data_IF_677285789359
#
_entry.id   IF_677285789359
#
_cell.length_a   1.000
_cell.length_b   1.000
_cell.length_c   1.000
_cell.angle_alpha   90.00
_cell.angle_beta   90.00
_cell.angle_gamma   90.00
#
_symmetry.space_group_name_H-M   'P 1'
#
loop_
_entity.id
_entity.type
_entity.pdbx_description
1 polymer ?
#
# COMPACT_ATOMS: atom_id res chain seq x y z
N UNK A 1 -35.74 -198.31 18.85
CA UNK A 1 -36.73 -196.76 18.92
C UNK A 1 -36.17 -195.76 19.24
N UNK A 2 -36.78 -195.14 18.06
CA UNK A 2 -35.88 -193.91 17.27
C UNK A 2 -36.31 -192.78 17.89
N UNK A 3 -35.44 -191.89 18.41
CA UNK A 3 -36.09 -190.94 18.92
C UNK A 3 -35.46 -189.35 18.61
N UNK A 4 -36.94 -188.54 18.37
CA UNK A 4 -37.14 -187.38 17.43
C UNK A 4 -36.20 -186.64 18.70
N UNK A 5 -35.28 -185.59 18.53
CA UNK A 5 -35.22 -184.52 19.18
C UNK A 5 -35.13 -183.34 18.06
N UNK A 6 -35.11 -182.30 19.22
CA UNK A 6 -35.84 -181.39 19.03
C UNK A 6 -35.07 -180.11 18.53
N UNK A 7 -34.67 -180.29 17.21
CA UNK A 7 -33.97 -179.07 16.58
C UNK A 7 -34.29 -177.69 15.74
N UNK A 8 -35.70 -178.18 15.28
CA UNK A 8 -36.47 -177.31 14.08
C UNK A 8 -37.73 -176.81 14.72
N UNK A 9 -38.20 -176.45 15.45
CA UNK A 9 -39.06 -175.90 16.63
C UNK A 9 -38.58 -173.92 17.11
N UNK A 10 -37.16 -173.99 17.12
CA UNK A 10 -36.74 -172.76 17.67
C UNK A 10 -36.71 -172.06 16.73
N UNK A 11 -36.60 -173.02 15.66
CA UNK A 11 -35.93 -171.81 14.09
C UNK A 11 -37.39 -171.43 13.57
N UNK A 12 -38.52 -172.11 13.99
CA UNK A 12 -40.09 -172.00 13.26
C UNK A 12 -39.83 -170.46 14.33
N UNK A 13 -39.74 -170.27 15.55
CA UNK A 13 -40.26 -169.85 16.08
C UNK A 13 -39.73 -168.46 15.95
N UNK A 14 -38.66 -168.66 15.88
CA UNK A 14 -37.50 -167.44 15.26
C UNK A 14 -38.07 -166.71 13.99
N UNK A 15 -38.46 -167.68 13.14
CA UNK A 15 -38.57 -167.15 11.55
C UNK A 15 -40.40 -166.51 12.05
N UNK A 16 -41.28 -166.86 12.51
CA UNK A 16 -42.37 -166.10 13.35
C UNK A 16 -41.74 -165.14 14.28
N UNK A 17 -41.29 -164.96 14.98
CA UNK A 17 -41.05 -163.61 15.42
C UNK A 17 -40.22 -162.87 14.83
N UNK A 18 -39.56 -162.96 14.15
CA UNK A 18 -38.86 -161.78 13.04
C UNK A 18 -40.20 -161.21 11.75
N UNK A 19 -41.05 -162.54 11.46
CA UNK A 19 -42.43 -161.87 10.69
C UNK A 19 -43.26 -161.11 11.59
N UNK A 20 -43.53 -161.28 12.79
CA UNK A 20 -44.29 -160.63 13.88
C UNK A 20 -43.85 -159.09 14.20
N UNK A 21 -42.36 -158.83 13.95
CA UNK A 21 -41.61 -157.79 14.04
C UNK A 21 -41.35 -156.83 13.02
N UNK A 22 -41.64 -157.54 11.96
CA UNK A 22 -41.52 -157.14 10.39
C UNK A 22 -42.84 -156.26 10.26
N UNK A 23 -44.05 -156.90 10.73
CA UNK A 23 -45.58 -156.21 10.48
C UNK A 23 -45.50 -155.38 11.74
N UNK A 24 -45.21 -155.43 12.70
CA UNK A 24 -44.86 -154.47 13.82
C UNK A 24 -44.66 -153.13 13.12
N UNK A 25 -43.10 -153.40 12.54
CA UNK A 25 -42.35 -152.36 11.81
C UNK A 25 -42.89 -151.71 10.69
N UNK A 26 -43.61 -152.60 10.06
CA UNK A 26 -44.61 -152.08 8.86
C UNK A 26 -45.81 -151.10 9.68
N UNK A 27 -46.02 -151.51 10.43
CA UNK A 27 -47.46 -150.66 10.90
C UNK A 27 -47.09 -149.87 11.49
N UNK A 28 -45.88 -149.37 12.21
CA UNK A 28 -45.19 -148.01 13.10
C UNK A 28 -44.54 -147.36 11.90
N UNK A 29 -43.97 -148.07 10.36
CA UNK A 29 -44.19 -147.16 9.39
C UNK A 29 -44.84 -146.61 8.87
N UNK A 30 -45.82 -146.93 8.49
CA UNK A 30 -47.26 -146.53 8.34
C UNK A 30 -47.88 -145.62 8.91
N UNK A 31 -48.27 -145.77 10.18
CA UNK A 31 -48.20 -145.00 11.01
C UNK A 31 -47.70 -143.73 11.41
N UNK A 32 -46.25 -143.63 11.24
CA UNK A 32 -45.00 -142.51 11.29
C UNK A 32 -45.83 -141.85 9.87
N UNK A 33 -45.64 -142.64 8.84
CA UNK A 33 -45.82 -142.14 7.56
C UNK A 33 -47.11 -141.03 7.41
N UNK A 34 -48.65 -141.71 8.21
CA UNK A 34 -49.48 -141.32 7.99
C UNK A 34 -49.56 -139.79 9.53
N UNK A 35 -49.16 -139.92 10.39
CA UNK A 35 -48.31 -138.62 11.26
C UNK A 35 -47.51 -138.16 10.59
N UNK A 36 -47.04 -138.57 9.59
CA UNK A 36 -45.94 -137.15 8.91
C UNK A 36 -46.50 -136.04 7.65
N UNK A 37 -47.60 -137.40 6.97
CA UNK A 37 -48.61 -136.32 6.40
C UNK A 37 -49.60 -135.65 6.89
N UNK A 38 -49.77 -135.39 8.45
CA UNK A 38 -51.31 -135.12 9.13
C UNK A 38 -50.29 -133.69 9.77
N UNK A 39 -49.15 -133.74 10.12
CA UNK A 39 -48.28 -132.61 10.42
C UNK A 39 -47.60 -132.27 9.22
N UNK A 40 -47.56 -132.50 7.84
CA UNK A 40 -47.13 -131.70 6.86
C UNK A 40 -48.44 -130.89 6.09
N UNK A 41 -49.54 -131.66 6.07
CA UNK A 41 -51.07 -130.83 6.11
C UNK A 41 -51.06 -129.44 7.18
N UNK A 42 -51.55 -130.19 8.41
CA UNK A 42 -50.98 -129.15 9.38
C UNK A 42 -50.23 -128.16 9.43
N UNK A 43 -48.99 -128.38 9.02
CA UNK A 43 -47.98 -127.39 8.81
C UNK A 43 -48.50 -126.46 7.59
N UNK A 44 -48.39 -126.90 6.54
CA UNK A 44 -49.06 -125.69 5.44
C UNK A 44 -50.30 -125.48 5.44
N UNK A 45 -51.33 -125.74 6.21
CA UNK A 45 -52.68 -125.04 6.64
C UNK A 45 -51.89 -123.91 7.66
N UNK A 46 -51.33 -124.26 8.76
CA UNK A 46 -50.28 -122.94 9.84
C UNK A 46 -50.14 -121.82 8.49
N UNK A 47 -49.00 -121.94 7.82
CA UNK A 47 -48.06 -121.45 6.56
C UNK A 47 -49.55 -120.20 5.96
N UNK A 48 -50.52 -120.77 5.59
CA UNK A 48 -51.33 -120.02 4.63
C UNK A 48 -52.08 -119.03 5.95
N UNK A 49 -52.10 -119.80 7.02
CA UNK A 49 -53.08 -118.97 8.58
C UNK A 49 -52.20 -117.96 8.39
N UNK A 50 -50.95 -117.91 8.68
CA UNK A 50 -49.70 -116.94 8.78
C UNK A 50 -49.58 -116.03 7.79
N UNK A 51 -49.81 -116.52 6.48
CA UNK A 51 -49.28 -116.06 5.64
C UNK A 51 -50.87 -114.73 5.43
N UNK A 52 -51.52 -115.25 5.83
CA UNK A 52 -53.24 -114.70 5.55
C UNK A 52 -53.38 -113.39 6.81
N UNK A 53 -52.68 -113.58 7.62
CA UNK A 53 -52.84 -113.22 8.67
C UNK A 53 -51.88 -111.53 8.42
N UNK A 54 -50.62 -111.97 7.71
CA UNK A 54 -49.68 -110.94 7.24
C UNK A 54 -50.13 -110.37 6.55
N UNK A 55 -50.90 -110.74 5.35
CA UNK A 55 -51.79 -109.72 4.75
C UNK A 55 -52.36 -108.97 5.07
N UNK A 56 -53.39 -109.13 6.00
CA UNK A 56 -54.70 -108.95 6.62
C UNK A 56 -53.77 -107.40 7.45
N UNK A 57 -52.59 -108.08 7.60
CA UNK A 57 -51.98 -106.82 8.95
C UNK A 57 -51.44 -105.51 7.81
N UNK A 58 -50.70 -106.49 6.48
CA UNK A 58 -50.20 -105.01 5.81
C UNK A 58 -51.53 -104.03 5.10
N UNK A 59 -52.50 -104.93 5.03
CA UNK A 59 -53.55 -104.30 4.07
C UNK A 59 -53.76 -103.05 5.37
N UNK A 60 -54.25 -103.35 6.60
CA UNK A 60 -54.71 -102.35 7.57
C UNK A 60 -53.70 -101.85 7.73
N UNK A 61 -52.44 -101.79 7.80
CA UNK A 61 -50.92 -100.72 7.51
C UNK A 61 -51.50 -99.73 6.41
N UNK A 62 -51.42 -100.53 5.28
CA UNK A 62 -51.77 -99.58 4.21
C UNK A 62 -52.84 -99.14 4.41
N UNK A 63 -54.29 -98.77 4.74
CA UNK A 63 -55.20 -98.12 5.40
C UNK A 63 -54.83 -97.20 6.33
N UNK A 64 -54.35 -97.82 7.04
CA UNK A 64 -54.23 -96.37 8.45
C UNK A 64 -52.97 -95.20 7.66
N UNK A 65 -51.88 -95.68 6.68
CA UNK A 65 -50.86 -94.68 6.01
C UNK A 65 -51.63 -94.02 4.95
N UNK A 66 -52.91 -94.27 4.92
CA UNK A 66 -53.90 -93.65 4.20
C UNK A 66 -54.64 -92.35 4.49
N UNK A 67 -55.31 -93.11 5.52
CA UNK A 67 -55.89 -92.50 6.69
C UNK A 67 -54.72 -90.88 7.29
N UNK A 68 -53.53 -91.38 7.47
CA UNK A 68 -52.81 -90.53 8.44
C UNK A 68 -52.13 -89.51 6.73
N UNK A 69 -52.02 -89.97 5.61
CA UNK A 69 -51.92 -88.66 4.72
C UNK A 69 -52.89 -88.07 4.24
N UNK A 70 -54.73 -88.34 4.63
CA UNK A 70 -55.10 -87.79 4.25
C UNK A 70 -55.71 -86.84 5.48
N UNK A 71 -55.40 -87.01 6.77
CA UNK A 71 -54.96 -86.43 8.20
C UNK A 71 -54.59 -85.20 7.71
N UNK A 72 -53.00 -85.49 7.13
CA UNK A 72 -52.07 -84.65 7.05
C UNK A 72 -52.38 -83.35 5.57
N UNK A 73 -53.04 -84.07 4.63
CA UNK A 73 -53.72 -83.29 3.84
C UNK A 73 -54.44 -82.20 4.41
N UNK A 74 -55.25 -82.89 5.14
CA UNK A 74 -56.43 -81.68 5.32
C UNK A 74 -55.83 -80.73 6.72
N UNK A 75 -54.80 -81.23 7.61
CA UNK A 75 -54.09 -80.47 8.29
C UNK A 75 -53.29 -79.07 7.61
N UNK A 76 -52.60 -79.46 6.30
CA UNK A 76 -51.60 -78.48 5.50
C UNK A 76 -52.68 -77.68 5.20
N UNK A 77 -53.74 -78.26 4.30
CA UNK A 77 -55.12 -76.83 4.13
C UNK A 77 -55.34 -76.67 5.00
N UNK A 78 -55.68 -76.72 6.17
CA UNK A 78 -55.82 -76.00 7.43
C UNK A 78 -55.27 -74.58 7.79
N UNK A 79 -53.71 -75.33 7.53
CA UNK A 79 -52.86 -74.27 7.72
C UNK A 79 -52.50 -73.42 6.80
N UNK A 80 -52.95 -73.67 5.62
CA UNK A 80 -52.76 -72.73 3.83
C UNK A 80 -53.58 -71.39 4.40
N UNK A 81 -55.39 -72.34 4.65
CA UNK A 81 -55.95 -70.76 5.16
C UNK A 81 -55.52 -70.12 6.10
N UNK A 82 -55.32 -70.64 7.35
CA UNK A 82 -54.67 -69.87 8.40
C UNK A 82 -53.41 -68.84 7.68
N UNK A 83 -52.59 -69.32 6.94
CA UNK A 83 -51.76 -68.39 6.36
C UNK A 83 -51.97 -66.90 5.37
N UNK A 84 -52.73 -67.49 4.66
CA UNK A 84 -53.65 -66.72 3.25
C UNK A 84 -54.09 -65.55 4.04
N UNK A 85 -54.79 -65.88 5.66
CA UNK A 85 -55.46 -64.84 6.12
C UNK A 85 -54.83 -63.98 7.00
N UNK A 86 -53.87 -64.56 7.66
CA UNK A 86 -52.57 -63.50 8.11
C UNK A 86 -52.06 -62.32 7.21
N UNK A 87 -51.82 -63.40 5.91
CA UNK A 87 -51.23 -62.81 4.96
C UNK A 87 -52.00 -61.11 4.16
N UNK A 88 -53.10 -61.75 4.43
CA UNK A 88 -54.17 -60.77 3.73
C UNK A 88 -54.20 -59.63 4.71
N UNK A 89 -54.49 -60.09 6.07
CA UNK A 89 -54.32 -59.06 7.26
C UNK A 89 -53.03 -58.09 7.29
N UNK A 90 -52.25 -58.82 6.86
CA UNK A 90 -50.74 -57.79 7.16
C UNK A 90 -50.79 -57.02 5.48
N UNK A 91 -51.41 -57.48 4.74
CA UNK A 91 -51.69 -56.50 3.46
C UNK A 91 -52.58 -55.36 3.73
N UNK A 92 -53.75 -55.81 4.42
CA UNK A 92 -54.34 -54.42 4.83
C UNK A 92 -53.81 -53.71 5.69
N UNK A 93 -53.01 -54.31 6.98
CA UNK A 93 -52.12 -53.24 8.29
C UNK A 93 -51.16 -52.50 6.98
N UNK A 94 -50.67 -53.05 6.13
CA UNK A 94 -49.45 -52.04 5.38
C UNK A 94 -49.97 -51.00 4.22
N UNK A 95 -51.30 -51.40 4.31
CA UNK A 95 -52.46 -50.20 2.86
C UNK A 95 -52.68 -49.20 3.81
N UNK A 96 -53.19 -49.73 4.81
CA UNK A 96 -53.82 -49.14 5.99
C UNK A 96 -52.76 -47.60 6.37
N UNK A 97 -51.79 -48.29 6.87
CA UNK A 97 -50.49 -47.46 7.43
C UNK A 97 -49.76 -46.78 5.94
N UNK A 98 -49.56 -46.75 5.10
CA UNK A 98 -49.48 -46.14 3.73
C UNK A 98 -50.24 -44.98 3.54
N UNK A 99 -51.70 -45.50 3.21
CA UNK A 99 -52.75 -44.73 3.87
C UNK A 99 -52.40 -42.79 4.38
N UNK A 100 -52.31 -43.54 5.46
CA UNK A 100 -51.81 -42.96 6.89
C UNK A 100 -50.52 -41.79 6.84
N UNK A 101 -49.56 -42.54 6.17
CA UNK A 101 -48.50 -41.83 5.96
C UNK A 101 -48.42 -41.03 4.51
N UNK A 102 -49.00 -41.59 3.39
CA UNK A 102 -49.12 -40.27 2.23
C UNK A 102 -49.79 -38.86 3.32
N UNK A 103 -51.16 -39.62 4.00
CA UNK A 103 -52.25 -38.15 4.39
C UNK A 103 -51.22 -37.38 5.51
N UNK A 104 -49.99 -38.00 6.40
CA UNK A 104 -49.24 -37.10 6.97
C UNK A 104 -48.40 -35.91 6.63
N UNK A 105 -47.85 -36.91 5.48
CA UNK A 105 -46.45 -35.84 4.72
C UNK A 105 -47.20 -34.82 3.39
N UNK A 106 -48.45 -35.34 3.16
CA UNK A 106 -49.60 -34.66 2.73
C UNK A 106 -49.52 -32.93 3.01
N UNK A 107 -49.81 -33.33 4.44
CA UNK A 107 -50.19 -31.75 5.68
C UNK A 107 -48.86 -31.58 5.88
N UNK A 108 -47.84 -32.34 6.22
CA UNK A 108 -46.28 -31.79 6.47
C UNK A 108 -46.32 -30.35 4.86
N UNK A 109 -46.10 -31.43 3.99
CA UNK A 109 -46.11 -30.61 2.76
C UNK A 109 -46.70 -29.53 2.90
N UNK A 110 -47.94 -29.36 2.81
CA UNK A 110 -49.02 -28.51 2.91
C UNK A 110 -48.26 -27.24 4.19
N UNK A 111 -48.33 -27.62 5.19
CA UNK A 111 -47.87 -26.79 6.30
C UNK A 111 -46.43 -25.92 5.54
N UNK A 112 -45.21 -26.88 5.11
CA UNK A 112 -44.17 -26.14 4.59
C UNK A 112 -44.28 -25.17 3.49
N UNK A 113 -45.38 -25.10 2.55
CA UNK A 113 -45.90 -24.45 1.55
C UNK A 113 -46.52 -23.32 1.98
N UNK A 114 -47.30 -23.43 3.49
CA UNK A 114 -48.00 -22.20 3.46
C UNK A 114 -46.93 -21.25 4.14
N UNK A 115 -46.08 -21.99 4.92
CA UNK A 115 -45.03 -21.15 5.71
C UNK A 115 -43.96 -20.53 4.72
N UNK A 116 -43.90 -21.40 3.78
CA UNK A 116 -43.02 -20.79 2.25
C UNK A 116 -43.77 -19.05 1.69
N UNK A 117 -44.95 -19.20 1.46
CA UNK A 117 -45.96 -17.96 0.97
C UNK A 117 -45.95 -17.04 2.14
N UNK A 118 -45.99 -17.49 3.33
CA UNK A 118 -45.95 -16.37 4.66
C UNK A 118 -44.40 -15.55 3.89
N UNK A 119 -43.41 -16.33 4.37
CA UNK A 119 -41.92 -16.02 4.08
C UNK A 119 -41.92 -14.86 2.89
N UNK A 120 -42.40 -15.30 1.66
CA UNK A 120 -42.22 -14.87 0.61
C UNK A 120 -43.14 -13.48 0.67
N UNK A 121 -44.49 -13.56 1.13
CA UNK A 121 -45.07 -12.02 1.34
C UNK A 121 -44.47 -11.28 2.26
N UNK A 122 -43.74 -11.88 3.32
CA UNK A 122 -42.96 -10.48 4.21
C UNK A 122 -42.01 -10.25 3.48
N UNK A 123 -41.36 -11.11 2.33
CA UNK A 123 -40.53 -10.86 2.17
C UNK A 123 -40.37 -9.52 1.03
N UNK A 124 -41.79 -9.66 0.32
CA UNK A 124 -42.29 -8.69 -0.88
C UNK A 124 -42.90 -7.62 -0.36
N UNK A 125 -43.25 -7.30 1.63
CA UNK A 125 -43.09 -6.59 2.04
C UNK A 125 -42.38 -5.64 2.28
N UNK A 126 -41.10 -6.19 2.78
CA UNK A 126 -39.63 -5.95 3.22
C UNK A 126 -39.15 -4.56 1.90
N UNK A 127 -38.98 -5.58 0.82
CA UNK A 127 -38.65 -5.05 -0.30
C UNK A 127 -39.48 -3.78 -0.67
N UNK A 128 -41.30 -3.79 -0.82
CA UNK A 128 -41.45 -2.75 -1.11
C UNK A 128 -41.30 -1.51 -0.22
N UNK A 129 -41.49 -1.68 1.08
CA UNK A 129 -40.80 -0.74 2.14
C UNK A 129 -39.49 -0.16 1.58
N UNK A 130 -38.27 -0.91 1.36
CA UNK A 130 -37.28 -0.54 1.02
C UNK A 130 -36.95 0.52 -0.32
N UNK A 131 -37.47 -0.47 -1.05
CA UNK A 131 -38.21 0.62 -2.12
C UNK A 131 -38.92 2.30 -1.88
N UNK A 132 -39.98 2.40 -1.12
CA UNK A 132 -40.22 3.46 -0.85
C UNK A 132 -39.24 4.29 0.06
N UNK A 133 -38.31 3.78 1.04
CA UNK A 133 -36.95 4.50 1.77
C UNK A 133 -36.07 4.81 0.32
N UNK A 134 -35.65 4.54 -0.36
CA UNK A 134 -34.99 4.35 -1.58
C UNK A 134 -35.84 5.53 -2.29
N UNK A 135 -37.10 5.68 -2.60
CA UNK A 135 -37.21 7.19 -3.43
C UNK A 135 -37.35 8.30 -2.77
N UNK A 136 -37.37 8.35 -1.21
CA UNK A 136 -37.86 8.99 0.02
C UNK A 136 -35.92 10.04 -0.30
N UNK A 137 -35.01 8.98 -0.21
CA UNK A 137 -33.63 9.32 -0.20
C UNK A 137 -33.40 10.35 -1.32
N UNK A 138 -33.70 9.54 -2.51
CA UNK A 138 -33.54 9.76 -3.73
C UNK A 138 -34.15 11.53 -3.87
N UNK A 139 -35.46 11.57 -3.24
CA UNK A 139 -36.17 13.04 -3.98
C UNK A 139 -35.34 13.79 -2.82
N UNK A 140 -34.89 13.63 -1.88
CA UNK A 140 -33.59 14.32 -0.64
C UNK A 140 -32.91 15.15 -1.46
N UNK A 141 -32.09 13.85 -2.30
CA UNK A 141 -30.78 14.18 -2.75
C UNK A 141 -30.84 15.09 -3.78
N UNK A 142 -32.02 14.86 -4.42
CA UNK A 142 -32.08 15.75 -5.50
C UNK A 142 -32.93 17.50 -5.22
N UNK A 143 -33.21 17.32 -4.41
CA UNK A 143 -33.74 18.87 -3.68
C UNK A 143 -32.15 19.04 -3.15
N UNK A 144 -31.43 19.04 -2.33
CA UNK A 144 -30.01 19.37 -1.92
C UNK A 144 -29.23 19.50 -3.42
N UNK A 145 -29.25 18.90 -4.39
CA UNK A 145 -29.03 19.10 -5.08
C UNK A 145 -29.17 19.92 -6.22
N UNK A 146 -30.52 20.60 -6.11
CA UNK A 146 -31.32 21.52 -6.60
C UNK A 146 -30.91 23.18 -6.27
N UNK A 147 -30.47 22.73 -4.46
CA UNK A 147 -30.27 24.07 -3.91
C UNK A 147 -28.56 24.54 -3.92
N UNK A 148 -28.34 23.41 -4.32
CA UNK A 148 -26.78 23.73 -4.36
C UNK A 148 -26.40 24.45 -5.46
N UNK A 149 -27.16 23.95 -6.94
CA UNK A 149 -27.08 24.41 -8.23
C UNK A 149 -27.97 25.88 -8.39
N UNK A 150 -28.70 26.77 -7.31
CA UNK A 150 -29.60 27.42 -7.08
C UNK A 150 -27.64 28.45 -6.62
N UNK A 151 -27.67 27.95 -5.39
CA UNK A 151 -26.65 28.79 -4.69
C UNK A 151 -25.43 29.39 -5.58
N UNK A 152 -25.26 28.06 -5.93
CA UNK A 152 -23.99 28.04 -7.20
C UNK A 152 -24.15 29.32 -8.74
N UNK A 153 -25.77 29.16 -9.27
CA UNK A 153 -25.71 30.26 -9.91
C UNK A 153 -25.99 31.64 -9.34
N UNK A 154 -26.28 31.90 -8.27
CA UNK A 154 -26.91 32.95 -7.99
C UNK A 154 -24.89 33.64 -7.47
N UNK A 155 -24.36 32.86 -6.80
CA UNK A 155 -23.02 33.21 -6.87
C UNK A 155 -21.86 33.54 -8.17
N UNK A 156 -22.60 32.89 -9.18
CA UNK A 156 -21.87 33.37 -10.65
C UNK A 156 -22.23 34.33 -10.94
N UNK A 157 -24.22 34.72 -10.58
CA UNK A 157 -24.25 36.11 -10.85
C UNK A 157 -23.95 37.23 -10.36
N UNK A 158 -23.47 37.35 -8.89
CA UNK A 158 -23.17 38.13 -8.44
C UNK A 158 -21.34 38.77 -8.73
N UNK A 159 -20.71 37.22 -8.74
CA UNK A 159 -19.28 37.67 -9.30
C UNK A 159 -19.66 38.07 -10.73
N UNK A 160 -20.46 37.92 -11.49
CA UNK A 160 -20.10 38.70 -12.61
C UNK A 160 -21.06 40.24 -12.49
N UNK A 161 -21.80 40.39 -11.68
CA UNK A 161 -22.40 41.93 -11.44
C UNK A 161 -21.42 42.66 -10.63
N UNK A 162 -20.76 42.08 -9.56
CA UNK A 162 -19.40 42.68 -9.24
C UNK A 162 -18.17 43.17 -10.44
N UNK A 163 -18.13 41.77 -10.67
CA UNK A 163 -17.02 42.01 -12.08
C UNK A 163 -17.32 43.37 -13.50
N UNK A 164 -19.05 43.47 -13.26
CA UNK A 164 -18.96 44.47 -14.20
C UNK A 164 -18.58 45.78 -13.29
N UNK A 165 -19.56 46.06 -12.17
CA UNK A 165 -19.60 47.05 -11.54
C UNK A 165 -17.69 47.42 -11.70
N UNK A 166 -16.78 46.45 -11.12
CA UNK A 166 -15.31 46.93 -11.49
C UNK A 166 -14.88 47.92 -12.65
N UNK A 167 -15.69 46.59 -13.45
CA UNK A 167 -15.21 47.34 -14.95
C UNK A 167 -15.44 48.89 -14.98
N UNK A 168 -16.87 49.00 -15.12
CA UNK A 168 -17.36 50.20 -14.82
C UNK A 168 -16.54 51.76 -14.13
N UNK A 169 -16.19 51.06 -12.71
CA UNK A 169 -15.46 52.30 -11.67
C UNK A 169 -14.05 52.22 -12.15
N UNK A 170 -12.97 51.39 -12.98
CA UNK A 170 -11.87 51.00 -13.30
C UNK A 170 -12.15 52.36 -14.82
N UNK A 171 -13.38 52.17 -15.61
CA UNK A 171 -13.17 52.98 -16.76
C UNK A 171 -13.24 54.47 -16.06
N UNK A 172 -13.95 54.89 -15.31
CA UNK A 172 -14.77 55.69 -14.01
C UNK A 172 -13.31 56.58 -13.76
N UNK A 173 -12.92 56.06 -12.92
CA UNK A 173 -11.20 56.30 -12.69
C UNK A 173 -10.43 57.05 -14.40
N UNK A 174 -10.43 56.00 -15.07
CA UNK A 174 -9.44 56.32 -16.13
C UNK A 174 -9.94 57.75 -16.46
N UNK A 175 -11.39 57.56 -16.88
CA UNK A 175 -11.34 58.89 -17.51
C UNK A 175 -11.29 59.95 -16.44
N UNK A 176 -11.52 60.39 -15.12
CA UNK A 176 -11.08 61.57 -14.26
C UNK A 176 -9.66 61.55 -13.97
N UNK A 177 -9.24 60.40 -14.12
CA UNK A 177 -7.24 60.58 -14.43
C UNK A 177 -7.13 61.25 -15.61
N UNK A 178 -7.37 60.99 -16.95
CA UNK A 178 -7.35 61.56 -17.65
C UNK A 178 -7.87 62.71 -18.29
N UNK A 179 -9.20 63.34 -17.48
CA UNK A 179 -9.41 64.61 -17.29
C UNK A 179 -8.64 65.79 -15.82
N UNK A 180 -7.93 65.25 -15.16
CA UNK A 180 -7.28 65.55 -14.20
C UNK A 180 -5.58 66.19 -14.83
N UNK A 181 -5.59 64.99 -15.87
CA UNK A 181 -3.61 65.19 -16.56
C UNK A 181 -4.62 66.27 -17.59
N UNK A 182 -5.59 66.34 -18.11
CA UNK A 182 -5.50 67.93 -19.28
C UNK A 182 -5.56 68.90 -18.35
N UNK A 183 -6.27 69.06 -17.38
CA UNK A 183 -6.53 69.95 -16.68
C UNK A 183 -5.19 70.45 -15.95
N UNK A 184 -4.40 69.65 -15.17
CA UNK A 184 -3.28 69.57 -15.07
C UNK A 184 -2.20 70.43 -16.03
N UNK A 185 -2.50 69.87 -17.24
CA UNK A 185 -1.75 70.44 -18.55
C UNK A 185 -2.40 71.49 -18.89
N UNK A 186 -3.49 72.04 -18.64
CA UNK A 186 -3.80 73.49 -19.01
C UNK A 186 -3.43 74.24 -18.39
N UNK A 187 -3.57 73.75 -17.16
CA UNK A 187 -2.66 74.83 -15.67
C UNK A 187 -1.24 74.75 -15.57
N UNK A 188 -0.44 74.12 -16.29
CA UNK A 188 0.79 73.94 -16.57
C UNK A 188 1.23 74.72 -17.27
N UNK A 189 0.40 74.54 -18.50
CA UNK A 189 0.55 75.81 -19.95
C UNK A 189 -0.12 77.33 -19.24
N UNK A 190 -0.82 77.30 -18.61
CA UNK A 190 -0.70 78.73 -18.13
C UNK A 190 0.42 79.37 -17.09
N UNK A 191 0.35 78.51 -16.53
CA UNK A 191 1.71 78.84 -15.40
C UNK A 191 2.98 78.99 -16.00
N UNK A 192 3.24 78.07 -17.09
CA UNK A 192 4.44 78.31 -18.08
C UNK A 192 4.39 79.06 -18.83
N UNK A 193 2.81 80.07 -19.58
CA UNK A 193 2.76 80.92 -20.41
C UNK A 193 3.21 82.50 -19.17
N UNK A 194 2.91 82.44 -17.97
CA UNK A 194 2.90 83.31 -16.98
C UNK A 194 4.48 83.35 -16.55
N UNK A 195 4.76 82.11 -15.81
CA UNK A 195 6.61 81.86 -15.89
C UNK A 195 7.17 82.55 -17.02
N UNK A 196 7.22 82.01 -18.54
CA UNK A 196 7.35 82.98 -19.62
C UNK A 196 7.55 84.60 -19.14
N UNK A 197 6.37 84.85 -19.42
CA UNK A 197 6.14 86.47 -19.46
C UNK A 197 6.96 87.12 -17.91
N UNK A 198 7.18 86.14 -16.40
CA UNK A 198 8.13 86.57 -15.53
C UNK A 198 9.61 86.70 -15.66
N UNK A 199 9.24 85.02 -16.78
CA UNK A 199 10.93 85.14 -17.38
C UNK A 199 11.75 86.05 -18.23
N UNK A 200 10.65 86.29 -18.95
CA UNK A 200 11.28 87.51 -19.78
C UNK A 200 11.42 88.57 -19.43
N UNK A 201 10.66 89.25 -18.32
CA UNK A 201 10.51 90.16 -17.11
C UNK A 201 11.80 90.22 -15.94
N UNK A 202 11.88 88.89 -15.87
CA UNK A 202 13.56 88.40 -14.98
C UNK A 202 14.60 88.35 -16.09
N UNK A 203 14.78 88.10 -17.09
CA UNK A 203 15.55 87.97 -18.22
C UNK A 203 16.04 89.30 -18.69
N UNK A 204 15.25 90.16 -18.78
CA UNK A 204 15.39 91.43 -19.19
C UNK A 204 16.05 91.87 -17.29
N UNK A 205 15.65 92.09 -16.67
CA UNK A 205 16.52 92.42 -15.13
C UNK A 205 17.48 91.59 -15.02
N UNK A 206 18.06 90.48 -15.57
CA UNK A 206 19.15 89.45 -15.33
C UNK A 206 20.38 89.55 -15.72
N UNK A 207 19.88 89.97 -17.41
CA UNK A 207 20.96 90.51 -18.44
C UNK A 207 21.58 91.82 -18.05
N UNK A 208 20.99 92.32 -16.92
CA UNK A 208 21.75 93.86 -16.31
C UNK A 208 23.02 93.19 -15.44
N UNK A 209 22.27 91.99 -14.56
CA UNK A 209 23.16 91.60 -13.55
C UNK A 209 23.96 90.37 -13.69
N UNK A 210 23.83 89.84 -14.85
CA UNK A 210 24.49 88.50 -15.66
C UNK A 210 25.76 89.19 -15.50
N UNK A 211 26.12 90.37 -16.63
CA UNK A 211 27.57 90.77 -16.96
C UNK A 211 28.42 90.78 -15.93
N UNK A 212 28.02 91.02 -15.01
CA UNK A 212 28.72 91.64 -13.44
C UNK A 212 29.08 90.29 -13.13
N UNK A 213 28.21 89.37 -12.91
CA UNK A 213 28.55 88.11 -11.96
C UNK A 213 29.36 86.42 -12.35
N UNK A 214 29.27 87.40 -13.61
CA UNK A 214 29.81 85.77 -14.84
C UNK A 214 31.74 86.42 -15.17
N UNK A 215 32.03 87.33 -14.32
CA UNK A 215 33.52 88.34 -14.20
C UNK A 215 33.94 87.46 -12.28
N UNK A 216 33.09 87.06 -12.05
CA UNK A 216 33.19 86.55 -10.75
C UNK A 216 33.17 85.17 -10.27
N UNK A 217 32.80 84.22 -11.19
CA UNK A 217 32.56 82.89 -10.81
C UNK A 217 33.80 81.93 -12.21
N UNK A 218 34.25 82.87 -13.19
CA UNK A 218 35.41 82.18 -13.66
C UNK A 218 37.02 82.12 -13.09
N UNK A 219 36.92 82.88 -11.74
CA UNK A 219 38.14 83.05 -10.83
C UNK A 219 38.48 81.87 -9.76
N UNK A 220 37.04 81.79 -9.69
CA UNK A 220 37.07 80.23 -8.58
C UNK A 220 36.61 79.09 -9.04
N UNK A 221 36.67 78.68 -10.22
CA UNK A 221 37.10 77.44 -10.99
C UNK A 221 38.21 77.42 -11.13
N UNK A 222 39.39 78.11 -11.28
CA UNK A 222 41.03 77.34 -11.62
C UNK A 222 41.56 77.27 -10.24
N UNK A 223 40.78 77.30 -9.25
CA UNK A 223 41.59 76.82 -7.56
C UNK A 223 41.24 75.43 -7.44
N UNK A 224 39.98 74.86 -7.77
CA UNK A 224 39.96 73.43 -7.29
C UNK A 224 40.60 72.21 -7.96
N UNK A 225 41.00 72.39 -9.66
CA UNK A 225 41.25 71.87 -10.18
C UNK A 225 42.98 71.56 -10.00
N UNK A 226 43.86 72.45 -9.38
CA UNK A 226 44.93 72.91 -9.04
C UNK A 226 45.19 71.72 -7.64
N UNK A 227 43.92 71.65 -6.52
CA UNK A 227 43.81 71.09 -5.52
C UNK A 227 43.63 69.35 -5.08
N UNK A 228 43.37 69.36 -6.27
CA UNK A 228 43.15 67.50 -6.62
C UNK A 228 44.63 66.97 -6.71
N UNK A 229 45.12 67.47 -7.80
CA UNK A 229 46.67 66.84 -7.79
C UNK A 229 47.81 66.98 -7.26
N UNK A 230 47.27 67.34 -6.19
CA UNK A 230 48.92 67.27 -5.09
C UNK A 230 48.41 66.27 -4.00
N UNK A 231 46.80 66.04 -4.04
CA UNK A 231 46.19 65.17 -2.84
C UNK A 231 46.90 63.17 -3.61
N UNK A 232 46.53 63.53 -4.61
CA UNK A 232 46.96 62.04 -5.83
C UNK A 232 48.81 61.65 -5.68
N UNK A 233 49.20 62.93 -5.21
CA UNK A 233 50.50 62.24 -5.47
C UNK A 233 51.36 62.41 -4.17
N UNK A 234 50.64 62.66 -3.45
CA UNK A 234 50.92 62.09 -1.72
C UNK A 234 50.90 60.88 -1.52
N UNK A 235 49.93 59.94 -1.87
CA UNK A 235 49.51 58.84 -1.35
C UNK A 235 49.99 58.02 -2.57
N UNK A 236 50.66 57.72 -3.80
CA UNK A 236 51.34 57.67 -4.35
C UNK A 236 52.71 57.49 -3.70
N UNK A 237 53.31 58.55 -3.35
CA UNK A 237 54.71 58.70 -2.72
C UNK A 237 54.56 57.39 -1.03
N UNK A 238 53.81 58.02 -0.46
CA UNK A 238 53.41 57.06 0.58
C UNK A 238 53.41 55.68 0.74
N UNK A 239 52.93 55.62 -0.92
CA UNK A 239 52.84 53.43 -0.94
C UNK A 239 54.48 53.20 -1.33
N UNK A 240 54.54 54.08 -2.14
CA UNK A 240 56.05 53.66 -2.42
C UNK A 240 57.10 53.56 -1.29
N UNK A 241 57.11 54.29 -0.20
CA UNK A 241 57.92 54.63 0.77
C UNK A 241 57.34 53.24 1.38
N UNK A 242 56.30 52.86 2.06
CA UNK A 242 55.51 51.83 2.66
C UNK A 242 56.28 50.02 2.00
N UNK A 243 56.51 50.50 0.53
CA UNK A 243 56.51 49.17 0.03
C UNK A 243 58.14 49.00 0.24
N UNK A 244 58.81 50.24 0.31
CA UNK A 244 60.57 50.27 0.29
C UNK A 244 60.75 49.83 1.85
N UNK A 245 59.91 50.55 2.82
CA UNK A 245 60.60 49.94 4.30
C UNK A 245 60.10 48.51 4.55
N UNK A 246 59.09 47.83 3.67
CA UNK A 246 58.78 46.55 3.95
C UNK A 246 59.65 45.49 3.30
N UNK A 247 60.27 46.22 2.17
CA UNK A 247 61.36 45.46 1.53
C UNK A 247 62.58 45.45 2.18
N UNK A 248 62.93 46.77 2.65
CA UNK A 248 64.02 46.94 4.05
C UNK A 248 64.17 45.84 5.32
N UNK A 249 63.14 45.68 5.40
CA UNK A 249 63.31 45.01 6.76
C UNK A 249 62.89 43.65 6.27
N UNK A 250 62.54 43.04 5.15
CA UNK A 250 62.54 41.73 4.93
C UNK A 250 64.02 41.55 4.50
N UNK A 251 64.94 42.08 3.63
CA UNK A 251 65.79 41.85 3.44
C UNK A 251 67.25 42.21 4.23
N UNK A 252 67.35 42.92 5.00
CA UNK A 252 67.97 43.52 6.47
C UNK A 252 68.13 42.00 6.80
N UNK A 253 69.46 41.57 7.20
CA UNK A 253 69.78 40.69 7.99
C UNK A 253 69.34 40.71 9.83
N UNK A 254 69.25 39.87 10.62
CA UNK A 254 68.65 39.70 11.94
C UNK A 254 69.32 40.69 12.99
N UNK A 255 70.64 41.67 12.94
CA UNK A 255 70.85 42.72 13.92
C UNK A 255 70.69 43.71 14.08
N UNK A 256 69.55 44.11 13.37
CA UNK A 256 68.86 45.60 13.01
C UNK A 256 67.67 45.44 14.38
N UNK A 257 67.96 45.85 15.16
CA UNK A 257 66.80 46.40 16.29
C UNK A 257 65.60 47.19 15.23
N UNK A 258 64.21 46.74 15.29
CA UNK A 258 63.18 47.82 15.01
C UNK A 258 62.76 48.51 16.38
N UNK A 259 61.99 49.65 15.75
CA UNK A 259 61.58 50.74 17.06
C UNK A 259 60.05 50.53 15.84
N UNK A 260 58.65 51.02 17.21
CA UNK A 260 57.84 50.92 17.18
C UNK A 260 57.29 51.96 15.37
N UNK A 261 57.81 53.00 15.39
CA UNK A 261 58.18 53.99 14.12
C UNK A 261 58.81 53.26 13.09
N UNK A 262 59.72 52.67 13.09
CA UNK A 262 60.41 51.92 11.93
C UNK A 262 59.45 50.87 11.30
N UNK A 263 58.70 50.28 11.96
CA UNK A 263 57.39 49.30 11.25
C UNK A 263 56.13 50.15 10.33
N UNK A 264 56.44 49.80 9.10
CA UNK A 264 55.56 50.36 7.60
C UNK A 264 54.04 50.09 8.36
N UNK A 265 53.30 51.26 8.89
CA UNK A 265 51.71 51.46 9.26
C UNK A 265 51.61 51.25 7.99
N UNK A 266 50.35 50.73 7.67
CA UNK A 266 49.79 50.81 6.56
C UNK A 266 48.83 52.39 6.36
N UNK A 267 49.45 54.04 6.17
CA UNK A 267 48.53 55.18 6.92
C UNK A 267 49.21 56.02 6.53
N UNK A 268 48.75 57.21 6.11
CA UNK A 268 49.34 58.02 5.41
C UNK A 268 50.55 58.99 6.81
N UNK A 269 49.94 58.55 8.04
CA UNK A 269 50.99 59.41 8.67
C UNK A 269 51.63 57.97 10.07
N UNK A 270 53.21 58.19 9.42
CA UNK A 270 53.38 57.29 10.98
C UNK A 270 53.08 57.60 12.14
N UNK A 271 51.93 56.39 12.79
CA UNK A 271 51.50 56.61 14.10
C UNK A 271 52.84 56.53 15.18
N UNK A 272 52.81 57.18 15.87
CA UNK A 272 53.44 57.21 17.30
C UNK A 272 53.11 56.03 18.13
N UNK A 273 51.90 55.99 18.18
CA UNK A 273 51.31 54.86 19.15
C UNK A 273 50.10 53.87 18.50
N UNK A 274 50.05 52.65 18.93
CA UNK A 274 48.93 51.73 18.56
C UNK A 274 47.72 52.36 18.34
N UNK A 275 47.70 53.60 19.27
CA UNK A 275 45.91 54.02 19.13
C UNK A 275 45.88 55.00 18.11
N UNK A 276 47.13 55.67 17.39
CA UNK A 276 47.23 56.32 16.43
C UNK A 276 46.10 55.63 14.81
N UNK A 277 46.36 54.66 14.72
CA UNK A 277 46.43 53.30 13.62
C UNK A 277 44.05 53.30 13.60
N UNK A 278 43.66 54.46 12.50
CA UNK A 278 42.12 54.58 12.34
C UNK A 278 42.09 54.15 11.00
N UNK A 279 40.91 53.21 11.30
CA UNK A 279 40.12 52.68 10.07
C UNK A 279 40.02 53.65 8.77
N UNK A 280 39.74 55.04 9.31
CA UNK A 280 39.61 55.45 8.08
C UNK A 280 41.10 56.13 6.79
N UNK A 281 41.79 56.15 8.10
CA UNK A 281 43.38 56.11 7.78
C UNK A 281 43.89 55.30 6.84
N UNK A 282 43.60 53.79 7.06
CA UNK A 282 44.11 52.49 6.79
C UNK A 282 42.91 52.38 5.40
N UNK A 283 41.76 53.06 5.22
CA UNK A 283 40.88 52.93 4.33
C UNK A 283 41.89 54.20 3.34
N UNK A 284 42.06 55.05 3.64
CA UNK A 284 42.49 56.51 2.73
C UNK A 284 43.58 55.56 2.05
N UNK A 285 45.14 55.32 2.71
CA UNK A 285 45.50 54.51 2.64
C UNK A 285 45.76 53.26 1.35
N UNK A 286 44.97 52.09 1.92
CA UNK A 286 45.04 51.22 1.04
C UNK A 286 44.05 50.64 -0.33
N UNK A 287 43.19 51.88 0.00
CA UNK A 287 42.06 51.91 -1.42
C UNK A 287 42.01 52.88 -2.14
N UNK A 288 43.12 54.06 -1.84
CA UNK A 288 43.63 54.82 -2.79
C UNK A 288 43.93 54.25 -3.97
N UNK A 289 43.35 55.19 -4.84
CA UNK A 289 43.29 54.73 -6.74
C UNK A 289 44.30 54.86 -6.90
N UNK A 290 45.37 55.56 -6.32
CA UNK A 290 46.54 56.06 -6.82
C UNK A 290 47.42 54.96 -6.76
N UNK A 291 47.66 53.55 -6.01
CA UNK A 291 48.33 52.54 -5.79
C UNK A 291 47.80 51.19 -6.59
N UNK A 292 49.01 50.53 -7.44
CA UNK A 292 48.37 49.52 -7.88
C UNK A 292 46.92 49.40 -8.23
N UNK A 293 47.64 50.42 -9.71
CA UNK A 293 46.57 50.51 -10.49
C UNK A 293 46.17 48.90 -11.30
N UNK A 294 44.72 48.88 -11.41
CA UNK A 294 44.17 47.77 -11.92
C UNK A 294 43.87 46.19 -11.39
N UNK A 295 44.59 46.96 -9.94
CA UNK A 295 43.77 45.44 -8.57
C UNK A 295 42.68 45.62 -8.35
N UNK A 296 41.63 44.64 -8.07
CA UNK A 296 40.43 45.43 -7.21
C UNK A 296 40.90 45.35 -5.87
N UNK A 297 39.84 45.85 -5.15
CA UNK A 297 39.54 46.27 -4.17
C UNK A 297 39.89 45.09 -2.80
N UNK A 298 39.27 44.11 -3.28
CA UNK A 298 39.26 42.56 -2.83
C UNK A 298 40.74 42.40 -2.43
N UNK A 299 41.31 42.51 -4.12
CA UNK A 299 42.70 42.02 -4.14
C UNK A 299 43.65 42.39 -3.19
N UNK A 300 43.40 44.11 -3.37
CA UNK A 300 44.20 44.99 -2.40
C UNK A 300 44.43 44.83 -1.06
N UNK A 301 43.02 44.09 -0.20
CA UNK A 301 42.75 44.60 1.11
C UNK A 301 42.99 42.80 1.58
N UNK A 302 43.18 41.65 0.59
CA UNK A 302 43.69 40.71 0.98
C UNK A 302 45.13 40.41 0.76
N UNK A 303 45.69 41.18 -0.14
CA UNK A 303 47.19 41.14 -0.21
C UNK A 303 48.13 41.71 0.82
N UNK A 304 47.47 42.88 1.47
CA UNK A 304 47.86 43.84 2.66
C UNK A 304 47.88 42.95 4.16
N UNK A 305 46.19 42.15 4.23
CA UNK A 305 45.74 40.94 5.27
C UNK A 305 47.13 39.91 5.06
N UNK A 306 47.79 39.80 4.19
CA UNK A 306 48.45 38.50 4.01
C UNK A 306 50.56 38.72 4.88
N UNK A 307 50.19 40.26 4.76
CA UNK A 307 51.74 40.83 5.11
C UNK A 307 51.31 40.65 6.71
N UNK A 308 49.83 41.05 7.19
CA UNK A 308 49.66 41.31 8.51
C UNK A 308 49.44 40.28 9.59
N UNK A 309 49.43 38.87 8.78
CA UNK A 309 49.26 37.50 9.69
C UNK A 309 50.26 37.38 10.72
N UNK A 310 49.75 36.61 11.63
CA UNK A 310 50.56 36.69 12.94
C UNK A 310 51.86 35.48 12.68
N UNK A 311 51.55 34.87 11.50
CA UNK A 311 52.85 33.68 11.24
C UNK A 311 54.23 34.47 10.76
N UNK A 312 53.84 35.10 9.66
CA UNK A 312 54.43 36.41 8.73
C UNK A 312 55.02 37.96 9.51
N UNK A 313 54.09 38.36 10.41
CA UNK A 313 54.36 39.01 10.93
C UNK A 313 55.46 38.70 12.45
N UNK A 314 55.38 37.51 13.27
CA UNK A 314 56.24 37.09 13.95
C UNK A 314 57.55 36.88 13.38
N UNK A 315 58.12 37.46 12.26
CA UNK A 315 59.17 37.32 11.90
C UNK A 315 59.76 38.95 12.20
N UNK A 316 58.94 40.26 12.49
CA UNK A 316 59.04 41.02 12.44
C UNK A 316 59.21 41.45 13.90
N UNK A 317 58.39 40.73 14.63
CA UNK A 317 57.94 40.75 16.17
C UNK A 317 59.44 40.33 16.92
N UNK A 318 59.64 39.48 16.49
CA UNK A 318 61.34 39.00 17.14
C UNK A 318 62.41 39.82 16.79
N UNK A 319 62.33 41.11 16.33
CA UNK A 319 63.04 41.80 15.95
C UNK A 319 62.90 43.38 16.29
N UNK A 320 61.53 43.61 17.00
CA UNK A 320 61.52 45.21 18.05
C UNK A 320 61.85 44.91 19.20
N UNK A 321 62.26 45.57 19.35
CA UNK A 321 62.73 46.59 20.93
C UNK A 321 61.67 45.75 22.25
N UNK A 322 62.43 45.29 22.93
CA UNK A 322 61.40 44.78 24.17
C UNK A 322 60.47 45.74 24.73
N UNK A 323 61.13 46.92 24.47
CA UNK A 323 60.21 48.61 24.97
C UNK A 323 59.47 48.88 24.13
N UNK A 324 58.78 48.30 23.07
CA UNK A 324 58.31 48.63 21.65
C UNK A 324 57.17 47.68 21.27
N UNK A 325 57.26 46.00 21.58
CA UNK A 325 57.20 45.24 21.47
C UNK A 325 55.69 45.17 21.63
N UNK A 326 55.15 45.16 22.77
CA UNK A 326 53.59 45.27 23.28
C UNK A 326 53.03 46.40 22.70
N UNK A 327 53.38 47.18 22.30
CA UNK A 327 52.50 48.09 21.28
C UNK A 327 52.59 48.00 19.76
N UNK A 328 53.48 47.41 19.10
CA UNK A 328 53.96 46.59 17.86
C UNK A 328 53.37 45.53 17.74
N UNK A 329 52.51 44.74 18.75
CA UNK A 329 51.96 43.66 18.81
C UNK A 329 50.67 44.13 19.06
N UNK A 330 49.92 45.17 19.54
CA UNK A 330 48.70 46.07 19.31
C UNK A 330 48.62 46.59 18.44
N UNK A 331 49.32 47.19 17.66
CA UNK A 331 49.08 47.94 16.61
C UNK A 331 48.71 46.89 15.28
N UNK A 332 49.38 45.50 15.29
CA UNK A 332 49.35 44.53 14.14
C UNK A 332 47.87 44.16 14.14
N UNK A 333 47.51 43.83 15.39
CA UNK A 333 46.60 43.39 15.81
C UNK A 333 45.67 44.24 15.24
N UNK A 334 45.32 45.39 15.45
CA UNK A 334 44.55 46.53 14.91
C UNK A 334 44.47 46.62 13.61
N UNK A 335 45.59 46.51 13.37
CA UNK A 335 45.87 46.59 11.28
C UNK A 335 44.79 45.73 11.07
N UNK A 336 45.18 44.29 11.77
CA UNK A 336 44.57 43.19 11.11
C UNK A 336 43.19 42.98 10.82
N UNK A 337 42.63 43.64 11.70
CA UNK A 337 41.14 43.67 12.37
C UNK A 337 40.50 44.39 11.58
N UNK A 338 41.46 46.01 11.28
CA UNK A 338 40.78 46.84 10.39
C UNK A 338 40.39 46.26 8.54
N UNK A 339 41.77 45.77 8.89
CA UNK A 339 41.63 44.87 7.30
C UNK A 339 40.29 43.91 7.24
N UNK A 340 40.12 43.76 8.05
CA UNK A 340 39.36 42.42 8.05
C UNK A 340 38.21 43.50 7.80
N UNK A 341 37.65 43.70 8.92
CA UNK A 341 36.59 45.14 8.85
C UNK A 341 36.05 45.49 7.05
N UNK A 342 37.17 46.22 6.38
CA UNK A 342 36.86 46.94 5.71
C UNK A 342 36.93 45.65 4.45
N UNK A 343 37.16 44.41 4.44
CA UNK A 343 37.28 43.25 3.98
C UNK A 343 35.63 43.27 3.64
N UNK A 344 35.21 43.03 4.71
CA UNK A 344 34.00 42.34 5.51
C UNK A 344 32.63 43.19 4.58
N UNK A 345 33.04 44.95 4.66
CA UNK A 345 32.00 45.78 4.30
C UNK A 345 32.22 45.81 3.07
N UNK A 346 33.64 45.36 2.15
CA UNK A 346 33.59 45.72 0.62
C UNK A 346 32.79 44.08 -0.19
N UNK A 347 32.90 43.30 0.37
CA UNK A 347 31.81 42.00 -0.11
C UNK A 347 30.73 42.45 0.45
N UNK A 348 30.11 42.69 1.38
CA UNK A 348 28.38 42.94 1.96
C UNK A 348 27.99 44.13 0.89
N UNK A 349 28.82 45.10 0.83
CA UNK A 349 28.31 45.86 -0.21
C UNK A 349 27.83 44.76 -1.92
N UNK A 350 25.87 44.29 -1.89
CA UNK A 350 25.81 43.63 -2.75
C UNK A 350 25.90 43.78 -4.19
N UNK A 351 26.84 43.84 -4.84
CA UNK A 351 26.26 44.08 -6.42
C UNK A 351 25.34 44.45 -6.84
N UNK A 352 24.54 45.54 -6.66
CA UNK A 352 23.47 45.87 -7.03
C UNK A 352 22.61 45.79 -8.62
N UNK A 353 23.12 45.00 -9.01
CA UNK A 353 22.35 44.52 -10.12
C UNK A 353 22.82 45.38 -11.58
N UNK A 354 23.73 44.74 -11.63
CA UNK A 354 23.52 43.79 -13.50
C UNK A 354 22.94 42.81 -13.95
N UNK A 355 21.76 43.15 -13.67
CA UNK A 355 20.80 42.10 -14.46
C UNK A 355 21.11 41.56 -15.44
N UNK A 356 21.95 40.19 -15.51
CA UNK A 356 21.87 39.91 -17.25
C UNK A 356 20.36 39.53 -17.67
N UNK A 357 19.70 40.68 -18.52
CA UNK A 357 18.81 40.02 -19.79
C UNK A 357 19.51 39.69 -20.63
N UNK A 358 19.76 38.20 -20.32
CA UNK A 358 20.45 37.24 -21.54
C UNK A 358 19.32 36.29 -21.55
N UNK A 359 18.27 35.65 -22.11
CA UNK A 359 17.79 34.76 -22.73
C UNK A 359 16.31 35.14 -23.07
N UNK A 360 16.27 35.24 -24.46
CA UNK A 360 14.87 34.77 -24.94
C UNK A 360 14.87 35.60 -26.30
N UNK A 361 15.61 34.78 -27.72
CA UNK A 361 14.76 34.66 -28.35
C UNK A 361 15.65 33.72 -29.44
N UNK A 362 15.77 32.51 -29.47
CA UNK A 362 16.77 31.97 -30.47
C UNK A 362 15.26 30.79 -30.58
N UNK A 363 14.30 30.11 -31.58
CA UNK A 363 14.66 28.99 -32.45
C UNK A 363 12.57 29.48 -32.87
N UNK A 364 13.30 28.57 -34.16
CA UNK A 364 12.14 28.28 -35.32
C UNK A 364 11.14 29.09 -35.65
N UNK A 365 10.88 29.03 -36.90
CA UNK A 365 11.44 28.33 -37.96
C UNK A 365 10.02 28.77 -39.58
N UNK A 366 10.33 29.19 -40.18
CA UNK A 366 9.69 28.67 -41.36
C UNK A 366 10.86 28.97 -42.93
N UNK A 367 10.50 28.21 -43.60
CA UNK A 367 11.71 28.29 -44.59
C UNK A 367 9.94 28.21 -45.77
N UNK A 368 9.96 29.36 -46.70
CA UNK A 368 8.73 28.60 -47.57
C UNK A 368 9.85 28.00 -48.70
N UNK A 369 9.39 26.75 -49.64
CA UNK A 369 9.56 26.02 -50.75
C UNK A 369 9.66 27.39 -51.81
N UNK A 370 10.27 27.05 -52.80
CA UNK A 370 9.97 27.51 -54.07
C UNK A 370 10.48 26.14 -54.77
N UNK A 371 9.54 25.62 -55.62
CA UNK A 371 10.09 25.11 -57.08
C UNK A 371 9.45 25.69 -57.95
N UNK A 372 10.33 26.07 -59.20
CA UNK A 372 10.73 26.56 -60.50
C UNK A 372 11.66 26.54 -61.02
#
# INVERSE_FOLDING_TARGET
MSKRQPGQTKNALEIQLEAEEKKVDEIILRERKKAHLEWETFRRSARREMLEIEARSKERLADEKSKIEEVKIQAMGRLSKVREGMDEALRQLKSKHEREWSRLTGLETDIILEREREMAATRTSMEEEAEEKIKDVKAKLKAENDDLYGRFREAVQRARAEGRKRKTDAVEKWFEEKNKRERNLMLAKQTEAEASGQHREWERRAKSKGDESKRRTAEKGRKICLAGQQVSARAARAWAEYEDRWRRIKSDSRETVLLFRDIPWPTLKTPYHAFDIEIDGIHEFVLSPNHSPGMSVEARLNSELMRWDEDVFAYVLSRVAEADKTQVELGAILVRTFLEELLERSETTPSMGTDKRSSRNSLSSMSPYRED
#
